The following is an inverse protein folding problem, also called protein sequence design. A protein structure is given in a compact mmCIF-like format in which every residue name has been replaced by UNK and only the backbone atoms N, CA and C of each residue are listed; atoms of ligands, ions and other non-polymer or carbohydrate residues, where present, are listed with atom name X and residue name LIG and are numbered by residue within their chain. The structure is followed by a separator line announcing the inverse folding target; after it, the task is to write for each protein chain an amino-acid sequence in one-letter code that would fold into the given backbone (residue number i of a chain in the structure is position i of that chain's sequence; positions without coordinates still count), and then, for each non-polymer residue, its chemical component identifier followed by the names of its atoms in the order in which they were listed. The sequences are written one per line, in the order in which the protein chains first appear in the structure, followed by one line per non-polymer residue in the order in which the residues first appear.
data_IF_407893374881
#
_entry.id   IF_407893374881
#
_cell.length_a   1.000
_cell.length_b   1.000
_cell.length_c   1.000
_cell.angle_alpha   90.00
_cell.angle_beta   90.00
_cell.angle_gamma   90.00
#
_symmetry.space_group_name_H-M   'P 1'
#
loop_
_entity.id
_entity.type
_entity.pdbx_description
1 polymer ?
#
# COMPACT_ATOMS: atom_id res chain seq x y z
N UNK A 1 104.07 5.98 15.05
CA UNK A 1 102.94 5.61 15.52
C UNK A 1 102.39 4.28 15.56
N UNK A 2 102.24 3.68 16.68
CA UNK A 2 101.31 2.63 16.39
C UNK A 2 100.05 2.42 15.35
N UNK A 3 99.63 1.63 14.87
CA UNK A 3 98.70 1.39 13.26
C UNK A 3 97.35 0.14 13.87
N UNK A 4 97.47 0.64 15.45
CA UNK A 4 96.86 -0.63 16.21
C UNK A 4 95.42 -0.03 16.84
N UNK A 5 94.63 -0.51 16.69
CA UNK A 5 93.07 0.18 16.70
C UNK A 5 92.30 -1.31 17.30
N UNK A 6 90.99 -0.60 18.16
CA UNK A 6 90.19 -1.52 18.75
C UNK A 6 89.35 -1.76 17.95
N UNK A 7 88.48 -2.61 17.27
CA UNK A 7 86.98 -2.83 16.70
C UNK A 7 86.21 -3.79 17.96
N UNK A 8 85.03 -3.52 17.52
CA UNK A 8 84.23 -3.67 18.50
C UNK A 8 82.67 -3.97 17.46
N UNK A 9 82.45 -4.99 17.42
CA UNK A 9 81.30 -5.51 16.66
C UNK A 9 80.35 -5.56 17.22
N UNK A 10 78.68 -4.57 17.08
CA UNK A 10 77.35 -5.33 17.76
C UNK A 10 77.13 -6.72 17.48
N UNK A 11 76.30 -7.55 18.67
CA UNK A 11 76.16 -8.47 18.41
C UNK A 11 74.98 -9.13 17.03
N UNK A 12 74.56 -8.00 16.55
CA UNK A 12 73.89 -7.61 15.35
C UNK A 12 74.68 -8.28 13.81
N UNK A 13 75.89 -8.09 13.95
CA UNK A 13 77.35 -7.75 12.59
C UNK A 13 77.74 -8.83 13.00
N UNK A 14 77.89 -9.42 11.50
CA UNK A 14 78.76 -10.80 11.26
C UNK A 14 80.19 -9.83 11.10
N UNK A 15 81.40 -10.59 11.23
CA UNK A 15 82.98 -9.91 11.19
C UNK A 15 83.74 -10.79 10.30
N UNK A 16 84.35 -10.25 9.27
CA UNK A 16 85.33 -11.20 8.86
C UNK A 16 86.78 -10.55 8.90
N UNK A 17 87.26 -11.35 9.89
CA UNK A 17 89.36 -10.82 9.96
C UNK A 17 89.44 -11.40 9.25
N UNK A 18 90.58 -10.45 8.05
CA UNK A 18 91.32 -10.84 6.68
C UNK A 18 92.95 -10.20 7.21
N UNK A 19 93.79 -11.49 6.80
CA UNK A 19 95.22 -10.61 7.41
C UNK A 19 95.74 -10.92 6.19
N UNK A 20 96.52 -10.27 5.34
CA UNK A 20 97.42 -10.28 4.62
C UNK A 20 96.54 -11.25 3.12
N UNK A 21 95.71 -11.29 3.17
CA UNK A 21 94.70 -11.55 2.12
C UNK A 21 93.50 -13.24 2.91
N UNK A 22 94.59 -13.15 3.85
CA UNK A 22 93.76 -14.76 4.41
C UNK A 22 92.92 -14.43 5.64
N UNK A 23 91.72 -15.70 5.64
CA UNK A 23 90.61 -15.14 6.93
C UNK A 23 91.02 -16.18 8.13
N UNK A 24 91.47 -15.06 8.87
CA UNK A 24 91.82 -15.63 10.42
C UNK A 24 90.78 -15.65 11.13
N UNK A 25 89.63 -15.17 11.27
CA UNK A 25 88.61 -15.08 12.36
C UNK A 25 87.58 -14.30 11.75
N UNK A 26 86.14 -15.49 12.22
CA UNK A 26 84.68 -14.81 11.36
C UNK A 26 84.03 -15.36 12.56
N UNK A 27 82.59 -14.32 12.35
CA UNK A 27 81.61 -14.77 13.22
C UNK A 27 80.86 -13.61 14.01
N UNK A 28 80.02 -12.99 14.70
CA UNK A 28 79.05 -12.47 15.36
C UNK A 28 79.29 -11.65 16.70
N UNK A 29 79.20 -10.49 16.55
CA UNK A 29 79.70 -9.69 17.47
C UNK A 29 80.93 -9.55 18.37
N UNK A 30 82.27 -9.85 17.25
CA UNK A 30 83.61 -10.10 17.73
C UNK A 30 84.29 -8.80 17.66
N UNK A 31 85.36 -8.70 19.11
CA UNK A 31 85.94 -7.63 19.08
C UNK A 31 87.34 -7.96 19.32
N UNK A 32 87.98 -7.28 18.81
CA UNK A 32 89.71 -7.59 18.53
C UNK A 32 90.33 -5.96 18.29
N UNK A 33 91.55 -6.54 18.73
CA UNK A 33 92.85 -5.16 17.83
C UNK A 33 93.00 -6.04 16.90
N UNK A 34 93.26 -4.98 15.77
CA UNK A 34 94.14 -4.99 14.59
C UNK A 34 95.15 -3.59 14.50
N UNK A 35 95.68 -4.15 13.16
CA UNK A 35 96.83 -3.37 12.81
C UNK A 35 96.10 -2.80 11.24
N UNK A 36 95.68 -1.77 11.28
CA UNK A 36 95.55 -0.51 9.86
C UNK A 36 96.29 -0.98 8.57
N UNK A 37 97.75 -1.31 9.25
CA UNK A 37 98.48 -1.84 7.53
C UNK A 37 98.08 -3.00 7.08
N UNK A 38 97.55 -3.93 7.70
CA UNK A 38 97.66 -5.73 7.21
C UNK A 38 96.65 -6.46 7.30
N UNK A 39 95.36 -5.86 8.38
CA UNK A 39 94.56 -6.47 8.77
C UNK A 39 93.16 -5.50 7.94
N UNK A 40 91.99 -6.49 7.38
CA UNK A 40 91.00 -5.89 6.19
C UNK A 40 89.98 -6.37 7.36
N UNK A 41 88.78 -5.55 7.87
CA UNK A 41 87.88 -6.31 8.26
C UNK A 41 87.05 -5.86 7.13
N UNK A 42 85.88 -7.04 7.18
CA UNK A 42 84.68 -6.72 6.86
C UNK A 42 83.79 -7.13 7.78
N UNK A 43 82.33 -6.26 7.55
CA UNK A 43 81.59 -6.09 8.46
C UNK A 43 80.06 -5.96 8.09
N UNK A 44 79.41 -7.12 7.75
CA UNK A 44 77.94 -7.56 7.48
C UNK A 44 77.17 -7.47 8.61
N UNK A 45 75.52 -6.50 8.46
CA UNK A 45 74.74 -6.44 9.18
C UNK A 45 73.68 -7.71 8.78
N UNK A 46 73.71 -8.10 10.05
CA UNK A 46 72.18 -9.43 10.18
C UNK A 46 71.46 -9.03 10.13
N UNK A 47 70.96 -7.65 11.01
CA UNK A 47 69.61 -7.05 10.78
C UNK A 47 68.68 -7.05 9.54
N UNK A 48 67.56 -7.17 9.67
CA UNK A 48 66.51 -7.06 8.92
C UNK A 48 66.60 -5.91 8.28
N UNK A 49 66.94 -5.59 7.29
CA UNK A 49 66.46 -4.09 6.17
C UNK A 49 65.55 -3.40 5.62
N UNK A 50 65.08 -2.31 5.77
CA UNK A 50 63.48 -2.22 5.30
C UNK A 50 64.14 -1.30 3.80
N UNK A 51 63.65 -1.71 2.71
CA UNK A 51 64.33 -0.38 1.30
C UNK A 51 62.94 -0.28 1.50
N UNK A 52 62.27 1.05 1.06
CA UNK A 52 61.18 1.75 0.52
C UNK A 52 61.35 1.29 -0.85
N UNK A 53 60.03 1.60 -1.64
CA UNK A 53 60.21 1.55 -3.07
C UNK A 53 59.16 1.85 -3.80
N UNK A 54 59.59 2.91 -4.94
CA UNK A 54 58.51 3.41 -5.71
C UNK A 54 58.81 3.45 -7.19
N UNK A 55 57.76 2.43 -8.03
CA UNK A 55 58.01 1.97 -9.20
C UNK A 55 56.66 2.75 -9.94
N UNK A 56 56.90 3.37 -11.24
CA UNK A 56 55.79 3.85 -11.81
C UNK A 56 56.17 2.61 -13.63
N UNK A 57 55.24 1.92 -13.44
CA UNK A 57 54.71 1.35 -14.93
C UNK A 57 53.84 1.51 -15.60
N UNK A 58 53.62 1.06 -16.32
CA UNK A 58 52.36 1.09 -17.51
C UNK A 58 51.44 -0.17 -17.38
N UNK A 59 50.40 0.00 -17.68
CA UNK A 59 48.93 -1.37 -17.66
C UNK A 59 49.03 -1.73 -18.47
N UNK A 60 48.15 -2.91 -18.99
CA UNK A 60 47.93 -3.16 -20.41
C UNK A 60 47.13 -2.37 -21.13
N UNK A 61 46.17 -1.76 -20.79
CA UNK A 61 45.47 -0.32 -21.73
C UNK A 61 46.21 0.76 -21.71
N UNK A 62 47.72 0.48 -21.40
CA UNK A 62 48.94 1.75 -21.70
C UNK A 62 48.49 3.23 -20.46
N UNK A 63 48.00 2.69 -19.37
CA UNK A 63 47.78 4.21 -18.44
C UNK A 63 49.67 3.50 -17.58
N UNK A 64 49.63 4.83 -17.07
CA UNK A 64 50.47 5.01 -16.26
C UNK A 64 50.16 5.04 -14.86
N UNK A 65 50.88 3.91 -13.76
CA UNK A 65 50.53 3.07 -12.75
C UNK A 65 52.04 3.63 -11.69
N UNK A 66 51.36 4.24 -10.51
CA UNK A 66 52.27 4.02 -9.31
C UNK A 66 52.41 2.92 -8.26
N UNK A 67 53.40 2.37 -8.34
CA UNK A 67 53.22 1.49 -7.04
C UNK A 67 54.51 1.51 -5.80
N UNK A 68 54.01 1.98 -4.65
CA UNK A 68 54.76 2.04 -3.86
C UNK A 68 54.55 1.11 -2.34
N UNK A 69 55.77 0.60 -1.84
CA UNK A 69 55.41 -0.38 -1.01
C UNK A 69 56.90 -0.25 -0.44
N UNK A 70 57.48 -1.43 1.08
CA UNK A 70 58.36 -1.74 1.35
C UNK A 70 58.68 -2.96 1.24
N UNK A 71 59.93 -3.37 1.47
CA UNK A 71 60.76 -4.49 0.99
C UNK A 71 61.82 -4.85 1.98
N UNK A 72 61.33 -5.97 2.86
CA UNK A 72 62.26 -6.26 4.31
C UNK A 72 63.16 -7.66 4.05
N UNK A 73 64.45 -7.44 3.67
CA UNK A 73 65.34 -8.22 3.62
C UNK A 73 66.61 -8.68 4.69
N UNK A 74 67.12 -9.70 4.72
CA UNK A 74 68.42 -9.63 5.48
C UNK A 74 69.43 -10.63 5.09
N UNK A 75 70.38 -10.51 5.75
CA UNK A 75 71.45 -11.53 5.07
C UNK A 75 71.72 -12.64 5.68
N UNK A 76 70.97 -13.71 5.57
CA UNK A 76 70.88 -15.39 6.02
C UNK A 76 72.12 -15.96 6.02
N UNK A 77 73.07 -16.02 4.61
CA UNK A 77 74.10 -16.52 4.90
C UNK A 77 75.53 -15.22 4.42
N UNK A 78 76.04 -14.87 5.79
CA UNK A 78 77.36 -13.56 5.22
C UNK A 78 78.53 -14.02 4.84
N UNK A 79 78.61 -15.22 4.72
CA UNK A 79 79.93 -15.73 3.87
C UNK A 79 80.09 -15.74 2.39
N UNK A 80 78.84 -15.47 2.01
CA UNK A 80 78.45 -16.18 0.78
C UNK A 80 78.15 -14.44 -0.06
N UNK A 81 77.58 -14.05 0.88
CA UNK A 81 77.31 -12.61 0.58
C UNK A 81 78.45 -11.84 0.52
N UNK A 82 80.12 -11.74 1.43
CA UNK A 82 81.52 -11.67 1.55
C UNK A 82 81.93 -11.76 0.09
N UNK A 83 81.82 -13.04 0.27
CA UNK A 83 82.65 -13.38 -1.55
C UNK A 83 82.11 -12.72 -2.82
N UNK A 84 80.31 -12.41 -2.85
CA UNK A 84 80.25 -11.62 -4.08
C UNK A 84 80.79 -10.11 -4.10
N UNK A 85 80.38 -9.45 -2.96
CA UNK A 85 79.89 -8.28 -2.53
C UNK A 85 81.00 -7.38 -1.30
N UNK A 86 82.08 -6.68 -1.78
CA UNK A 86 83.11 -5.64 -0.88
C UNK A 86 82.12 -4.95 0.57
N UNK A 87 81.96 -5.60 1.82
CA UNK A 87 81.48 -5.08 3.04
C UNK A 87 82.78 -4.83 3.47
N UNK A 88 83.92 -4.67 2.90
CA UNK A 88 84.87 -3.89 3.74
C UNK A 88 85.20 -3.21 4.32
N UNK A 89 85.57 -2.10 5.41
CA UNK A 89 85.03 -0.81 6.46
C UNK A 89 87.16 -0.84 5.96
N UNK A 90 86.85 1.17 5.39
CA UNK A 90 87.85 1.96 5.77
C UNK A 90 88.53 1.93 7.20
N UNK A 91 90.09 2.33 6.80
CA UNK A 91 91.20 2.13 8.26
C UNK A 91 90.38 3.01 9.59
N UNK A 92 89.35 3.39 9.41
CA UNK A 92 88.16 4.11 10.24
C UNK A 92 87.55 3.12 11.26
N UNK A 93 87.15 1.99 10.42
CA UNK A 93 86.95 0.87 11.03
C UNK A 93 85.55 1.20 11.26
N UNK A 94 84.43 2.24 10.54
CA UNK A 94 83.30 2.75 10.62
C UNK A 94 82.73 2.51 9.04
N UNK A 95 83.17 3.45 8.69
CA UNK A 95 82.72 3.17 7.09
C UNK A 95 82.73 2.31 6.00
N UNK A 96 82.00 2.23 5.29
CA UNK A 96 82.58 0.76 4.31
C UNK A 96 83.42 1.44 3.47
N UNK A 97 84.20 0.88 2.53
CA UNK A 97 85.20 1.04 1.35
C UNK A 97 84.76 1.27 -0.09
N UNK A 98 83.49 0.20 0.21
CA UNK A 98 82.51 0.63 -0.97
C UNK A 98 81.50 0.67 -0.94
N UNK A 99 80.75 1.19 -2.14
CA UNK A 99 79.22 1.40 -2.30
C UNK A 99 78.29 0.14 -2.84
N UNK A 100 78.98 -1.49 -2.48
CA UNK A 100 78.44 -2.24 -2.45
C UNK A 100 77.33 -2.58 -1.64
N UNK A 101 77.23 -2.63 -0.88
CA UNK A 101 76.22 -2.86 0.47
C UNK A 101 75.08 -1.61 0.02
N UNK A 102 75.30 -0.58 -0.62
CA UNK A 102 73.64 0.37 -0.98
C UNK A 102 73.26 -0.34 -2.39
N UNK A 103 74.10 -1.01 -2.99
CA UNK A 103 73.98 -1.76 -3.97
C UNK A 103 73.23 -3.21 -3.64
N UNK A 104 73.38 -3.60 -2.61
CA UNK A 104 72.08 -4.86 -2.75
C UNK A 104 71.38 -4.18 -2.32
N UNK A 105 70.84 -3.07 -1.98
CA UNK A 105 69.44 -2.85 -2.20
C UNK A 105 68.39 -2.51 -2.98
N UNK A 106 69.26 -1.59 -3.84
CA UNK A 106 68.70 -1.83 -5.40
C UNK A 106 68.79 -3.01 -6.31
N UNK A 107 69.46 -4.34 -5.55
CA UNK A 107 69.11 -5.28 -6.54
C UNK A 107 68.12 -5.83 -6.02
N UNK A 108 67.85 -6.44 -4.47
CA UNK A 108 66.36 -7.13 -4.26
C UNK A 108 65.73 -6.03 -5.01
N UNK A 109 65.07 -4.32 -4.46
CA UNK A 109 64.13 -3.81 -5.11
C UNK A 109 64.25 -4.05 -6.59
N UNK A 110 65.33 -4.27 -7.67
CA UNK A 110 65.03 -4.93 -8.72
C UNK A 110 64.84 -5.94 -8.91
N UNK A 111 65.13 -6.78 -8.13
CA UNK A 111 64.16 -8.52 -8.54
C UNK A 111 62.82 -7.97 -8.14
N UNK A 112 62.42 -7.30 -7.66
CA UNK A 112 60.85 -7.34 -7.20
C UNK A 112 60.03 -6.53 -7.92
N UNK A 113 61.06 -5.61 -8.99
CA UNK A 113 60.38 -4.73 -9.54
C UNK A 113 59.93 -5.71 -11.21
N UNK A 114 60.52 -6.32 -11.52
CA UNK A 114 60.40 -7.16 -12.51
C UNK A 114 59.49 -7.93 -12.13
N UNK A 115 59.46 -8.49 -11.50
CA UNK A 115 58.36 -9.42 -11.00
C UNK A 115 56.82 -8.88 -11.35
N UNK A 116 56.97 -8.01 -10.54
CA UNK A 116 55.41 -6.62 -9.80
C UNK A 116 54.86 -5.74 -11.83
N UNK A 117 56.48 -5.50 -12.68
CA UNK A 117 55.98 -4.90 -14.03
C UNK A 117 55.40 -6.36 -14.27
N UNK A 118 55.59 -7.91 -14.63
CA UNK A 118 55.60 -8.49 -15.51
C UNK A 118 53.65 -8.66 -15.10
N UNK A 119 53.19 -8.52 -13.64
CA UNK A 119 52.32 -8.62 -13.49
C UNK A 119 51.28 -7.42 -13.91
N UNK A 120 51.68 -6.25 -13.88
CA UNK A 120 50.92 -5.04 -14.13
C UNK A 120 50.58 -5.00 -15.72
N UNK A 121 51.97 -5.42 -16.21
CA UNK A 121 51.68 -4.90 -18.08
C UNK A 121 50.51 -5.91 -18.63
N UNK A 122 50.45 -7.36 -17.65
CA UNK A 122 49.27 -8.38 -18.70
C UNK A 122 47.98 -7.42 -17.99
N UNK A 123 47.97 -6.59 -16.77
CA UNK A 123 46.76 -6.32 -16.17
C UNK A 123 45.93 -4.87 -16.49
N UNK A 124 44.55 -4.73 -16.91
CA UNK A 124 44.34 -3.80 -17.26
C UNK A 124 44.14 -2.29 -15.60
N UNK A 125 44.06 -1.09 -16.01
CA UNK A 125 43.84 -0.52 -14.98
C UNK A 125 43.17 -1.06 -13.81
N UNK A 126 42.01 -0.60 -14.16
CA UNK A 126 40.88 -1.30 -13.31
C UNK A 126 40.96 -2.56 -12.16
N UNK A 127 41.71 -3.15 -12.82
CA UNK A 127 41.96 -4.23 -11.88
C UNK A 127 43.21 -4.56 -11.15
N UNK A 128 44.00 -3.72 -11.87
CA UNK A 128 45.34 -3.28 -11.12
C UNK A 128 45.34 -2.59 -10.03
N UNK A 129 44.78 -1.93 -9.95
CA UNK A 129 44.46 -0.45 -8.84
C UNK A 129 43.55 -1.71 -7.38
N UNK A 130 43.06 -2.70 -7.75
CA UNK A 130 43.02 -3.87 -6.92
C UNK A 130 43.47 -5.16 -6.75
N UNK A 131 44.51 -5.08 -7.31
CA UNK A 131 45.24 -6.05 -6.95
C UNK A 131 45.99 -6.11 -5.84
N UNK A 132 45.96 -5.54 -4.97
CA UNK A 132 47.09 -5.11 -3.45
C UNK A 132 47.49 -6.36 -3.10
N UNK A 133 46.88 -6.92 -2.79
CA UNK A 133 46.72 -8.33 -1.84
C UNK A 133 47.36 -9.28 -2.90
N UNK A 134 47.18 -9.55 -3.97
CA UNK A 134 46.92 -10.67 -4.82
C UNK A 134 48.67 -10.40 -5.05
N UNK A 135 49.11 -9.31 -5.30
CA UNK A 135 50.37 -8.86 -6.05
C UNK A 135 51.05 -9.03 -4.90
N UNK A 136 50.95 -8.60 -3.34
CA UNK A 136 51.94 -9.20 -2.68
C UNK A 136 52.29 -10.41 -2.23
N UNK A 137 50.81 -11.83 -2.55
CA UNK A 137 51.33 -13.01 -2.22
C UNK A 137 52.23 -13.62 -3.32
N UNK A 138 51.83 -12.94 -4.60
CA UNK A 138 52.93 -13.13 -6.10
C UNK A 138 54.01 -13.07 -5.61
N UNK A 139 54.38 -12.10 -5.28
CA UNK A 139 55.38 -11.27 -5.28
C UNK A 139 56.33 -12.17 -4.24
N UNK A 140 55.99 -12.42 -2.93
CA UNK A 140 56.53 -12.94 -2.10
C UNK A 140 56.67 -14.61 -2.38
N UNK A 141 55.97 -15.10 -2.95
CA UNK A 141 56.26 -16.34 -3.46
C UNK A 141 57.14 -16.64 -4.55
N UNK A 142 57.34 -15.59 -5.37
CA UNK A 142 58.20 -15.69 -7.00
C UNK A 142 59.37 -15.33 -6.26
N UNK A 143 59.70 -14.38 -4.82
CA UNK A 143 60.94 -14.21 -4.54
C UNK A 143 61.71 -14.96 -3.84
N UNK A 144 60.42 -15.75 -2.78
CA UNK A 144 61.14 -16.96 -2.27
C UNK A 144 62.14 -18.08 -3.11
N UNK A 145 61.63 -18.50 -4.56
CA UNK A 145 61.46 -18.79 -5.33
C UNK A 145 63.18 -18.79 -6.29
N UNK A 146 63.56 -17.43 -5.69
CA UNK A 146 64.16 -16.62 -6.92
C UNK A 146 65.74 -16.79 -6.58
N UNK A 147 66.22 -18.34 -6.84
CA UNK A 147 67.64 -18.81 -6.97
C UNK A 147 68.59 -17.91 -6.91
N UNK A 148 68.92 -16.85 -7.60
CA UNK A 148 69.54 -15.87 -7.63
C UNK A 148 70.11 -14.85 -6.39
N UNK A 149 68.93 -14.91 -5.60
CA UNK A 149 69.11 -14.10 -4.12
C UNK A 149 69.34 -15.14 -3.13
N UNK A 150 69.42 -16.21 -3.32
CA UNK A 150 70.16 -17.37 -2.24
C UNK A 150 71.31 -17.41 -2.53
N UNK A 151 71.92 -17.57 -4.02
CA UNK A 151 72.85 -17.60 -4.17
C UNK A 151 73.86 -16.55 -3.65
N UNK A 152 73.42 -15.07 -3.46
CA UNK A 152 74.00 -14.24 -2.80
C UNK A 152 73.97 -14.03 -1.11
N UNK A 153 73.43 -15.28 -1.01
CA UNK A 153 73.05 -15.71 0.50
C UNK A 153 71.97 -14.31 0.90
N UNK A 154 71.35 -14.17 0.72
CA UNK A 154 69.74 -13.09 1.00
C UNK A 154 68.54 -14.30 1.33
N UNK A 155 67.93 -13.50 2.03
CA UNK A 155 66.88 -14.13 2.77
C UNK A 155 66.05 -12.95 2.64
N UNK A 156 64.67 -12.67 1.83
CA UNK A 156 63.45 -11.70 1.74
C UNK A 156 62.81 -12.45 2.85
N UNK A 157 62.35 -11.04 4.05
CA UNK A 157 61.59 -11.61 5.07
C UNK A 157 59.72 -11.15 4.92
N UNK A 158 59.75 -9.45 4.36
CA UNK A 158 58.40 -9.75 4.09
C UNK A 158 58.49 -8.50 2.82
N UNK A 159 56.98 -8.57 2.51
CA UNK A 159 56.99 -7.53 0.63
C UNK A 159 55.30 -6.92 1.08
N UNK A 160 55.42 -5.56 1.39
CA UNK A 160 54.41 -4.47 1.55
C UNK A 160 53.83 -3.65 0.09
N UNK A 161 53.25 -3.56 0.07
CA UNK A 161 52.18 -2.59 -0.79
C UNK A 161 51.66 -0.99 -0.21
N UNK A 162 52.44 -0.58 -0.18
CA UNK A 162 51.38 0.87 0.91
C UNK A 162 50.43 1.50 -0.32
N UNK A 163 50.95 1.82 -2.06
CA UNK A 163 49.74 2.09 -2.45
C UNK A 163 49.53 1.81 -3.72
N UNK A 164 48.61 1.54 -4.30
CA UNK A 164 49.13 2.23 -5.99
C UNK A 164 47.95 2.96 -6.44
N UNK A 165 48.48 3.89 -7.21
CA UNK A 165 48.12 4.97 -7.38
C UNK A 165 47.87 5.45 -9.42
N UNK A 166 46.89 5.49 -9.68
CA UNK A 166 47.18 6.02 -11.05
C UNK A 166 47.27 7.37 -11.42
N UNK A 167 47.91 8.37 -12.24
CA UNK A 167 48.36 9.72 -12.74
C UNK A 167 47.12 10.51 -11.86
N UNK A 168 47.33 11.02 -11.48
CA UNK A 168 45.84 12.48 -10.98
C UNK A 168 45.20 12.80 -12.19
N UNK A 169 45.36 12.64 -13.44
CA UNK A 169 44.71 13.06 -14.34
C UNK A 169 43.53 11.78 -14.76
N UNK A 170 44.11 10.95 -14.34
CA UNK A 170 43.48 9.28 -14.85
C UNK A 170 42.75 8.90 -13.26
N UNK A 171 42.87 9.30 -12.54
CA UNK A 171 42.41 9.44 -10.94
C UNK A 171 41.03 9.91 -11.17
N UNK A 172 41.27 11.71 -11.33
CA UNK A 172 40.29 11.97 -12.05
C UNK A 172 39.16 11.59 -12.86
N UNK A 173 39.83 11.15 -13.98
CA UNK A 173 39.01 10.81 -15.03
C UNK A 173 37.78 9.63 -14.50
N UNK A 174 38.65 9.02 -13.61
CA UNK A 174 37.95 7.28 -13.17
C UNK A 174 37.08 7.76 -12.23
N UNK A 175 37.04 9.17 -11.25
CA UNK A 175 36.38 9.54 -10.20
C UNK A 175 35.08 10.33 -10.79
N UNK A 176 35.15 11.10 -12.30
CA UNK A 176 34.14 11.74 -12.33
C UNK A 176 33.53 10.58 -13.20
N UNK A 177 33.94 9.56 -13.89
CA UNK A 177 32.72 8.54 -14.63
C UNK A 177 32.21 7.56 -13.77
N UNK A 178 32.82 7.33 -11.83
CA UNK A 178 31.73 6.36 -11.15
C UNK A 178 30.83 7.66 -10.84
N UNK A 179 31.33 8.92 -10.54
CA UNK A 179 30.45 10.03 -10.19
C UNK A 179 29.25 9.99 -11.24
N UNK A 180 29.52 10.18 -12.61
CA UNK A 180 28.61 9.86 -13.30
C UNK A 180 27.37 8.39 -13.90
N UNK A 181 28.14 7.73 -13.32
CA UNK A 181 27.46 6.36 -13.36
C UNK A 181 26.15 6.17 -11.96
N UNK A 182 26.87 6.66 -10.76
CA UNK A 182 26.05 6.61 -9.60
C UNK A 182 25.04 7.66 -10.12
N UNK A 183 25.23 8.91 -10.72
CA UNK A 183 24.62 9.67 -11.16
C UNK A 183 23.07 10.11 -11.84
N UNK A 184 23.77 8.35 -12.88
CA UNK A 184 22.71 7.68 -13.94
C UNK A 184 22.04 6.70 -13.02
N UNK A 185 22.33 6.05 -12.05
CA UNK A 185 21.63 5.10 -11.24
C UNK A 185 20.59 5.58 -10.47
N UNK A 186 21.01 6.65 -10.14
CA UNK A 186 19.74 7.04 -9.13
C UNK A 186 18.48 8.26 -10.01
N UNK A 187 19.05 8.67 -11.01
CA UNK A 187 17.75 9.22 -12.44
C UNK A 187 17.25 7.52 -12.54
N UNK A 188 17.58 6.95 -13.24
CA UNK A 188 17.34 5.60 -13.50
C UNK A 188 15.97 5.28 -12.38
N UNK A 189 16.52 5.27 -11.36
CA UNK A 189 16.32 5.06 -9.86
C UNK A 189 14.54 5.86 -9.54
N UNK A 190 15.03 7.17 -10.32
CA UNK A 190 13.75 8.43 -10.10
C UNK A 190 12.65 7.47 -10.99
N UNK A 191 13.63 7.91 -12.23
CA UNK A 191 12.52 7.67 -13.16
C UNK A 191 11.79 6.19 -12.94
N UNK A 192 11.83 4.90 -12.38
CA UNK A 192 11.53 3.73 -12.16
C UNK A 192 10.57 4.13 -11.28
N UNK A 193 10.63 5.25 -9.98
CA UNK A 193 9.84 5.33 -9.54
C UNK A 193 8.25 5.74 -9.98
N UNK A 194 8.64 6.74 -10.67
CA UNK A 194 7.81 7.92 -11.66
C UNK A 194 7.00 6.93 -12.49
N UNK A 195 7.67 5.96 -13.42
CA UNK A 195 6.73 4.98 -13.78
C UNK A 195 5.85 4.03 -13.15
N UNK A 196 6.48 3.57 -12.17
CA UNK A 196 5.33 2.87 -11.20
C UNK A 196 4.30 3.85 -10.65
N UNK A 197 4.50 5.02 -10.41
CA UNK A 197 3.19 5.59 -9.61
C UNK A 197 2.06 6.25 -11.07
N UNK A 198 2.88 6.29 -12.19
CA UNK A 198 1.88 6.37 -13.42
C UNK A 198 1.37 5.41 -13.53
N UNK A 199 1.83 4.27 -13.49
CA UNK A 199 1.10 2.63 -14.45
C UNK A 199 -0.52 2.45 -12.78
N UNK A 200 0.58 3.03 -11.90
CA UNK A 200 -0.62 2.70 -10.84
C UNK A 200 -1.61 3.88 -10.78
N UNK A 201 -1.54 4.78 -11.34
CA UNK A 201 -2.80 5.90 -11.18
C UNK A 201 -3.78 5.64 -12.54
N UNK A 202 -2.87 4.89 -13.84
CA UNK A 202 -3.48 4.57 -15.12
C UNK A 202 -4.30 3.31 -14.49
N UNK A 203 -4.39 2.00 -13.57
CA UNK A 203 -4.79 1.06 -13.23
C UNK A 203 -5.73 1.72 -12.34
N UNK A 204 -5.92 2.54 -11.09
CA UNK A 204 -6.79 3.51 -10.72
C UNK A 204 -7.73 3.85 -11.17
N UNK A 205 -7.62 4.92 -12.14
CA UNK A 205 -8.31 5.62 -13.15
C UNK A 205 -9.55 4.45 -13.90
N UNK A 206 -8.58 3.02 -14.53
CA UNK A 206 -9.66 2.25 -15.39
C UNK A 206 -10.24 1.09 -14.22
N UNK A 207 -9.68 0.98 -13.44
CA UNK A 207 -10.46 0.21 -11.89
C UNK A 207 -12.16 1.62 -11.95
N UNK A 208 -12.08 2.99 -11.60
CA UNK A 208 -12.69 3.90 -11.44
C UNK A 208 -13.75 3.95 -12.70
N UNK A 209 -13.48 3.74 -13.44
CA UNK A 209 -14.26 4.12 -15.14
C UNK A 209 -14.75 3.00 -14.65
N UNK A 210 -14.67 1.65 -14.93
CA UNK A 210 -15.25 0.19 -14.32
C UNK A 210 -16.05 0.06 -13.64
N UNK A 211 -16.09 0.81 -12.37
CA UNK A 211 -17.15 0.86 -11.20
C UNK A 211 -17.87 1.75 -11.47
N UNK A 212 -17.75 3.00 -12.48
CA UNK A 212 -18.68 3.88 -12.78
C UNK A 212 -19.71 3.10 -13.86
N UNK A 213 -19.06 2.58 -15.26
CA UNK A 213 -20.06 1.56 -15.62
C UNK A 213 -20.79 0.79 -15.23
N UNK A 214 -20.38 0.14 -14.06
CA UNK A 214 -21.10 -0.80 -13.35
C UNK A 214 -22.38 -0.01 -12.12
N UNK A 215 -22.25 0.94 -11.93
CA UNK A 215 -23.16 1.86 -11.48
C UNK A 215 -24.09 2.03 -12.42
N UNK A 216 -23.55 2.60 -13.61
CA UNK A 216 -24.47 3.08 -14.69
C UNK A 216 -25.53 2.49 -14.96
N UNK A 217 -24.97 0.65 -15.46
CA UNK A 217 -25.80 -0.24 -15.27
C UNK A 217 -26.28 -0.97 -14.41
N UNK A 218 -26.09 -0.48 -12.96
CA UNK A 218 -27.29 -1.07 -11.95
C UNK A 218 -28.55 0.03 -12.00
N UNK A 219 -28.01 1.53 -12.13
CA UNK A 219 -29.52 2.64 -12.27
C UNK A 219 -30.37 1.89 -13.40
N UNK A 220 -29.81 1.30 -14.74
CA UNK A 220 -30.66 1.16 -15.96
C UNK A 220 -31.20 -0.21 -15.21
N UNK A 221 -30.65 -1.34 -14.60
CA UNK A 221 -31.48 -2.43 -14.10
C UNK A 221 -32.60 -1.39 -13.17
N UNK A 222 -32.11 -1.03 -11.82
CA UNK A 222 -33.56 -0.23 -11.11
C UNK A 222 -34.38 0.24 -11.42
N UNK A 223 -34.06 1.31 -12.92
CA UNK A 223 -35.38 2.06 -13.42
C UNK A 223 -36.15 1.26 -14.45
N UNK A 224 -35.35 0.19 -15.14
CA UNK A 224 -36.30 -1.17 -15.75
C UNK A 224 -37.29 -1.78 -14.97
N UNK A 225 -36.57 -2.40 -13.74
CA UNK A 225 -37.71 -2.63 -12.95
C UNK A 225 -38.56 -1.85 -11.81
N UNK A 226 -38.19 -0.74 -11.77
CA UNK A 226 -39.50 0.40 -11.90
C UNK A 226 -40.53 0.56 -12.13
N UNK A 227 -39.85 0.64 -13.42
CA UNK A 227 -41.05 0.75 -14.89
C UNK A 227 -42.02 -0.32 -14.95
N UNK A 228 -41.14 -1.77 -15.00
CA UNK A 228 -42.06 -3.15 -15.33
C UNK A 228 -43.17 -2.98 -13.67
N UNK A 229 -42.66 -2.73 -12.43
CA UNK A 229 -43.60 -2.71 -11.18
C UNK A 229 -44.61 -1.68 -11.25
N UNK A 230 -44.31 -0.68 -12.20
CA UNK A 230 -45.41 0.39 -12.24
C UNK A 230 -46.41 -0.18 -13.39
N UNK A 231 -46.32 -0.83 -14.17
CA UNK A 231 -46.86 -1.42 -15.23
C UNK A 231 -47.61 -2.35 -14.98
N UNK A 232 -46.87 -3.49 -14.44
CA UNK A 232 -47.80 -4.00 -13.32
C UNK A 232 -48.70 -3.28 -12.48
N UNK A 233 -48.45 -2.46 -11.82
CA UNK A 233 -49.01 -1.82 -10.35
C UNK A 233 -50.40 -1.09 -11.52
N UNK A 234 -50.38 -0.74 -12.44
CA UNK A 234 -51.31 -0.04 -13.25
C UNK A 234 -52.46 -1.52 -13.98
N UNK A 235 -51.95 -2.55 -14.87
CA UNK A 235 -52.27 -3.95 -14.77
C UNK A 235 -53.02 -4.13 -13.78
N UNK A 236 -53.13 -4.29 -12.85
CA UNK A 236 -53.27 -4.94 -11.48
C UNK A 236 -54.88 -3.91 -11.22
N UNK A 237 -54.36 -2.56 -11.08
CA UNK A 237 -55.69 -1.37 -11.16
C UNK A 237 -56.57 -1.90 -12.51
N UNK A 238 -56.44 -1.86 -13.38
CA UNK A 238 -57.27 -1.81 -14.52
C UNK A 238 -58.23 -3.35 -14.08
N UNK A 239 -57.58 -4.43 -14.06
CA UNK A 239 -58.35 -5.44 -13.32
C UNK A 239 -59.06 -5.43 -12.18
N UNK A 240 -58.64 -4.43 -11.25
CA UNK A 240 -59.33 -4.29 -10.69
C UNK A 240 -60.73 -3.59 -10.35
N UNK A 241 -60.75 -2.46 -11.49
CA UNK A 241 -61.73 -1.77 -11.91
C UNK A 241 -62.71 -2.13 -12.78
N UNK A 242 -62.36 -3.09 -13.30
CA UNK A 242 -63.07 -4.51 -14.47
C UNK A 242 -63.97 -5.30 -13.43
N UNK A 243 -63.25 -5.88 -12.44
CA UNK A 243 -63.85 -6.51 -11.38
C UNK A 243 -64.48 -5.92 -10.60
N UNK A 244 -64.44 -4.78 -10.03
CA UNK A 244 -65.55 -3.47 -9.26
C UNK A 244 -67.06 -3.48 -10.14
N UNK A 245 -66.38 -2.79 -11.67
CA UNK A 245 -67.95 -2.88 -12.19
C UNK A 245 -68.18 -4.07 -12.43
N UNK A 246 -67.91 -4.82 -12.79
CA UNK A 246 -68.55 -6.70 -13.01
C UNK A 246 -69.86 -6.67 -11.58
N UNK A 247 -68.95 -6.35 -10.51
CA UNK A 247 -69.86 -6.61 -9.13
C UNK A 247 -70.93 -5.78 -9.60
N UNK A 248 -70.62 -4.42 -9.42
CA UNK A 248 -71.85 -3.36 -9.92
C UNK A 248 -72.82 -3.53 -10.69
N UNK A 249 -72.37 -4.33 -11.73
CA UNK A 249 -73.72 -4.98 -12.19
C UNK A 249 -74.23 -5.95 -12.00
N UNK A 250 -73.60 -6.64 -11.28
CA UNK A 250 -73.96 -8.04 -10.80
C UNK A 250 -75.38 -7.66 -9.84
N UNK A 251 -74.98 -6.55 -9.25
CA UNK A 251 -75.18 -5.96 -7.79
C UNK A 251 -77.02 -5.42 -8.49
N UNK A 252 -76.97 -4.73 -9.26
CA UNK A 252 -77.91 -3.59 -10.03
C UNK A 252 -78.95 -4.98 -11.09
N UNK A 253 -78.31 -5.92 -11.51
CA UNK A 253 -79.16 -7.30 -11.94
C UNK A 253 -79.84 -7.82 -10.72
N UNK A 254 -79.45 -7.97 -9.97
CA UNK A 254 -79.98 -8.57 -8.49
C UNK A 254 -81.49 -7.72 -8.28
N UNK A 255 -80.22 -6.15 -7.78
CA UNK A 255 -81.69 -4.99 -7.92
C UNK A 255 -83.10 -4.89 -8.50
N UNK A 256 -82.45 -5.42 -9.95
CA UNK A 256 -83.99 -5.33 -10.80
C UNK A 256 -84.57 -6.55 -10.41
N UNK A 257 -84.35 -7.69 -10.54
CA UNK A 257 -84.86 -8.72 -10.27
C UNK A 257 -85.55 -8.40 -8.89
N UNK A 258 -85.44 -8.06 -7.74
CA UNK A 258 -86.18 -8.14 -6.40
C UNK A 258 -86.96 -6.62 -6.73
N UNK A 259 -86.95 -6.03 -7.80
CA UNK A 259 -87.84 -4.72 -7.93
C UNK A 259 -88.91 -5.95 -8.80
N UNK A 260 -88.62 -6.00 -9.65
CA UNK A 260 -89.75 -7.25 -10.20
C UNK A 260 -90.54 -8.32 -9.28
N UNK A 261 -89.99 -8.41 -8.57
CA UNK A 261 -90.90 -9.45 -7.29
C UNK A 261 -91.37 -8.72 -6.32
N UNK A 262 -90.87 -7.64 -6.41
CA UNK A 262 -91.70 -6.41 -4.89
C UNK A 262 -93.23 -6.15 -5.97
N UNK A 263 -92.63 -5.64 -6.62
CA UNK A 263 -94.01 -4.97 -8.11
C UNK A 263 -94.98 -6.14 -8.05
N UNK A 264 -94.55 -7.20 -8.45
CA UNK A 264 -95.54 -8.46 -8.29
C UNK A 264 -96.23 -8.94 -6.84
N UNK A 265 -95.36 -9.33 -6.07
CA UNK A 265 -96.29 -8.70 -4.60
C UNK A 265 -97.00 -8.04 -4.09
N UNK A 266 -96.36 -6.42 -4.62
CA UNK A 266 -97.57 -5.08 -4.41
C UNK A 266 -98.71 -5.46 -5.26
N UNK A 267 -98.85 -5.89 -6.32
CA UNK A 267 -100.12 -6.56 -7.33
C UNK A 267 -100.93 -7.35 -6.70
N UNK A 268 -100.46 -9.04 -6.01
CA UNK A 268 -101.37 -9.82 -5.59
C UNK A 268 -101.46 -9.06 -4.14
N UNK A 269 -100.99 -8.46 -3.32
CA UNK A 269 -101.70 -7.47 -2.38
C UNK A 269 -102.76 -6.53 -2.39
N UNK A 270 -102.57 -5.60 -3.59
CA UNK A 270 -103.38 -4.68 -3.79
C UNK A 270 -105.09 -5.50 -4.25
N UNK A 271 -104.94 -6.95 -5.35
CA UNK A 271 -105.53 -7.62 -5.40
C UNK A 271 -106.75 -7.92 -4.40
N UNK A 272 -105.62 -8.69 -3.51
CA UNK A 272 -106.60 -9.38 -2.19
C UNK A 272 -107.34 -8.04 -0.95
N UNK A 273 -106.86 -6.75 -1.57
CA UNK A 273 -107.16 -5.96 -0.46
C UNK A 273 -108.35 -4.98 -1.53
N UNK A 274 -108.51 -5.23 -2.31
CA UNK A 274 -109.67 -4.58 -3.22
C UNK A 274 -111.15 -6.02 -3.30
N UNK A 275 -110.65 -6.88 -3.19
CA UNK A 275 -111.50 -8.52 -3.08
C UNK A 275 -112.42 -7.86 -1.33
N UNK A 276 -110.92 -7.45 -0.13
CA UNK A 276 -111.63 -7.29 0.87
C UNK A 276 -112.68 -5.91 1.07
N UNK A 277 -112.38 -4.67 0.30
CA UNK A 277 -113.05 -3.83 0.18
C UNK A 277 -114.26 -3.71 -0.49
N UNK A 278 -114.68 -4.91 -1.70
CA UNK A 278 -115.73 -5.37 -2.02
C UNK A 278 -116.64 -6.21 -1.35
N UNK A 279 -116.10 -6.79 -0.24
CA UNK A 279 -117.07 -8.13 0.52
C UNK A 279 -117.54 -7.12 1.81
N UNK A 280 -117.08 -6.07 2.13
CA UNK A 280 -117.09 -5.48 3.39
C UNK A 280 -118.42 -4.08 3.04
N UNK A 281 -118.31 -3.90 1.61
CA UNK A 281 -119.07 -3.24 1.02
C UNK A 281 -120.47 -3.05 0.79
N UNK A 282 -120.59 -4.80 0.28
CA UNK A 282 -121.73 -5.77 0.30
C UNK A 282 -122.82 -5.87 1.52
N UNK A 283 -121.80 -5.63 2.54
CA UNK A 283 -122.37 -6.32 4.30
C UNK A 283 -123.10 -4.82 4.74
N UNK A 284 -122.82 -3.66 4.01
CA UNK A 284 -123.71 -2.36 4.12
C UNK A 284 -124.86 -1.66 3.55
N UNK A 285 -125.12 -2.64 2.47
CA UNK A 285 -126.11 -2.32 1.40
C UNK A 285 -127.69 -2.67 2.50
N UNK A 286 -127.69 -3.40 2.84
CA UNK A 286 -128.57 -4.08 3.64
C UNK A 286 -129.26 -3.72 4.87
N UNK A 287 -128.85 -2.52 5.16
CA UNK A 287 -129.44 -1.57 7.18
C UNK A 287 -130.25 -0.34 6.64
N UNK A 288 -131.29 -0.62 7.02
CA UNK A 288 -132.11 0.31 7.15
C UNK A 288 -131.60 1.89 7.17
N UNK A 289 -132.03 3.03 6.67
CA UNK A 289 -131.15 4.02 6.80
C UNK A 289 -131.55 4.69 7.74
N UNK A 290 -132.32 4.73 8.63
CA UNK A 290 -132.26 5.10 10.38
C UNK A 290 -131.21 4.52 11.36
N UNK A 291 -130.77 3.47 10.96
CA UNK A 291 -129.93 2.70 11.81
C UNK A 291 -128.36 3.46 11.08
N UNK A 292 -127.98 3.54 10.02
CA UNK A 292 -126.97 4.26 8.98
C UNK A 292 -126.30 5.35 9.59
N UNK A 293 -127.61 6.41 10.00
CA UNK A 293 -127.63 7.87 10.49
C UNK A 293 -127.21 7.36 12.59
N UNK A 294 -127.54 6.47 13.42
CA UNK A 294 -127.69 6.11 14.50
C UNK A 294 -126.11 5.39 14.77
N UNK A 295 -125.32 4.99 13.28
CA UNK A 295 -124.18 4.78 13.16
C UNK A 295 -122.98 5.27 13.13
N UNK A 296 -123.52 7.02 12.21
CA UNK A 296 -122.82 7.80 11.80
C UNK A 296 -122.52 8.82 13.16
N UNK A 297 -123.95 8.88 13.96
CA UNK A 297 -123.76 9.54 15.06
C UNK A 297 -123.40 9.21 16.20
N UNK A 298 -123.17 7.39 16.25
CA UNK A 298 -122.04 7.08 17.77
C UNK A 298 -120.70 7.20 17.51
N UNK A 299 -120.09 7.51 16.20
CA UNK A 299 -118.29 7.59 15.97
C UNK A 299 -118.28 9.11 15.83
N UNK A 300 -119.27 10.07 15.90
CA UNK A 300 -118.95 11.44 15.81
C UNK A 300 -118.14 12.22 17.31
N UNK A 301 -117.81 13.27 16.96
CA UNK A 301 -116.96 13.95 18.21
C UNK A 301 -117.82 14.53 18.52
N UNK A 302 -117.93 15.03 20.13
CA UNK A 302 -118.78 15.59 21.25
C UNK A 302 -119.39 16.87 20.88
N UNK A 303 -118.32 17.70 20.11
CA UNK A 303 -118.85 18.70 19.36
C UNK A 303 -119.44 19.34 18.32
N UNK A 304 -119.55 17.74 17.39
CA UNK A 304 -120.01 17.90 16.20
C UNK A 304 -121.49 17.07 16.65
N UNK A 305 -121.87 17.06 17.71
CA UNK A 305 -123.36 16.25 17.91
C UNK A 305 -124.06 17.40 18.65
N UNK A 306 -122.83 18.76 19.17
CA UNK A 306 -123.62 19.40 19.96
C UNK A 306 -124.09 20.52 18.57
N UNK A 307 -123.90 20.67 17.43
CA UNK A 307 -123.51 21.36 16.49
C UNK A 307 -125.21 20.80 15.79
N UNK A 308 -125.57 19.85 15.67
CA UNK A 308 -126.93 19.16 15.50
C UNK A 308 -127.74 19.21 16.28
N UNK A 309 -127.64 19.88 17.71
CA UNK A 309 -128.31 19.95 18.44
C UNK A 309 -128.58 21.41 19.14
N UNK A 310 -127.86 22.39 18.57
CA UNK A 310 -128.29 23.62 18.29
C UNK A 310 -129.34 24.22 16.74
N UNK A 311 -128.46 22.90 16.20
CA UNK A 311 -129.76 23.22 14.83
C UNK A 311 -131.41 23.10 14.72
N UNK A 312 -131.42 21.56 15.31
CA UNK A 312 -132.62 21.16 16.32
C UNK A 312 -133.20 22.27 16.76
N UNK A 313 -132.27 22.85 17.74
CA UNK A 313 -133.27 23.94 19.18
C UNK A 313 -133.58 25.13 17.83
N UNK A 314 -132.69 25.52 16.94
CA UNK A 314 -132.96 26.63 16.21
C UNK A 314 -134.21 25.97 15.61
N UNK A 315 -134.59 24.80 15.20
CA UNK A 315 -135.34 24.89 14.24
C UNK A 315 -136.62 25.09 14.87
N UNK A 316 -136.94 24.54 15.97
CA UNK A 316 -138.12 24.71 16.92
C UNK A 316 -138.26 25.81 18.01
N UNK A 317 -137.24 27.04 17.85
CA UNK A 317 -137.60 27.86 18.14
C UNK A 317 -138.60 28.74 18.74
N UNK A 318 -139.66 29.02 17.55
CA UNK A 318 -140.67 29.29 17.51
C UNK A 318 -141.91 28.95 18.50
N UNK A 319 -141.41 27.67 19.35
CA UNK A 319 -142.74 27.44 20.52
C UNK A 319 -141.99 27.85 21.98
N UNK A 320 -141.11 28.13 21.63
CA UNK A 320 -140.33 28.63 22.96
C UNK A 320 -140.02 30.36 23.62
N UNK A 321 -140.72 30.59 24.25
CA UNK A 321 -141.03 31.95 24.25
C UNK A 321 -140.29 33.27 24.69
N UNK A 322 -139.10 32.54 26.10
CA UNK A 322 -137.73 33.34 26.50
C UNK A 322 -137.02 32.04 27.12
N UNK A 323 -136.04 32.27 26.09
CA UNK A 323 -134.51 30.79 26.59
C UNK A 323 -133.30 31.70 26.93
N UNK A 324 -133.36 31.87 28.42
CA UNK A 324 -132.38 32.49 29.29
C UNK A 324 -130.89 31.68 29.09
N UNK A 325 -130.07 31.88 28.56
CA UNK A 325 -128.37 31.29 28.50
C UNK A 325 -127.69 31.52 29.25
N UNK A 326 -127.67 31.06 30.43
CA UNK A 326 -126.46 31.59 31.65
C UNK A 326 -125.27 31.54 30.92
N UNK A 327 -124.06 32.50 31.29
CA UNK A 327 -122.42 31.73 30.58
C UNK A 327 -122.17 30.83 31.27
N UNK A 328 -122.56 30.31 32.70
CA UNK A 328 -122.56 29.30 33.78
C UNK A 328 -122.53 27.99 32.67
N UNK A 329 -123.88 28.00 31.83
CA UNK A 329 -124.18 26.42 31.48
C UNK A 329 -123.51 26.51 30.36
N UNK A 330 -122.97 27.51 29.70
CA UNK A 330 -121.78 27.36 28.42
C UNK A 330 -120.38 26.74 28.87
N UNK A 331 -119.89 27.19 30.33
CA UNK A 331 -118.85 26.96 30.98
C UNK A 331 -118.77 25.47 31.46
N UNK A 332 -119.98 24.64 32.10
CA UNK A 332 -120.08 23.18 32.33
C UNK A 332 -120.27 22.19 31.19
N UNK A 333 -120.19 22.74 30.60
CA UNK A 333 -120.60 22.17 28.88
C UNK A 333 -119.32 21.70 27.78
N UNK A 334 -118.35 22.85 28.15
CA UNK A 334 -116.80 22.86 27.46
C UNK A 334 -116.11 22.22 28.57
N UNK A 335 -116.45 21.89 29.28
CA UNK A 335 -115.86 21.46 30.45
C UNK A 335 -115.53 19.85 30.50
N UNK A 336 -116.29 19.47 30.00
CA UNK A 336 -115.96 17.48 30.34
C UNK A 336 -115.57 16.83 29.13
N UNK A 337 -114.85 17.28 28.66
CA UNK A 337 -114.24 16.41 27.44
C UNK A 337 -112.28 16.52 28.10
N UNK A 338 -111.83 16.85 29.11
CA UNK A 338 -110.42 17.04 29.83
C UNK A 338 -110.03 16.08 31.02
N UNK A 339 -110.74 14.31 31.12
CA UNK A 339 -110.26 13.64 31.99
C UNK A 339 -110.28 12.15 31.23
N UNK A 340 -109.23 12.04 30.88
CA UNK A 340 -108.54 10.37 30.37
C UNK A 340 -107.52 10.37 29.60
#
# INVERSE_FOLDING_TARGET
MLNLRFFKADPSTFVIKSVNGTIRQQGKGLSFWYNTATTSVSALPLNAQETPFIFNFQTADFQSLRVQGQLSFQISSPEKTAAVLNFTLNKDGKTYASEDPMKLNDRVVRAAQTIIQAEIQATPLRHALLLSQSLVALVQSRLSQLTALEAQGLAVLDFSVTAITPTPETARALEAEARESLMKEADDAIYARRKSSVEQERTIKEAELETDLSIQQKEQEIEEARLENERTLLREQAEMAQERLAAEIGEEEQRRTLVSLSAENQRVQSEADAYSIETKMKAYRELPVENLKALALSRMAPEQLMAMAFESLAQNAGKIGELNISPDMFSQMMNKGSKA
#
